data_IF_850728235515
#
_entry.id   IF_850728235515
#
_cell.length_a   1.000
_cell.length_b   1.000
_cell.length_c   1.000
_cell.angle_alpha   90.00
_cell.angle_beta   90.00
_cell.angle_gamma   90.00
#
_symmetry.space_group_name_H-M   'P 1'
#
loop_
_entity.id
_entity.type
_entity.pdbx_description
1 polymer ?
#
# COMPACT_ATOMS: atom_id res chain seq x y z
N UNK A 1 -7.00 -9.26 6.88
CA UNK A 1 -7.32 -10.20 8.12
C UNK A 1 -8.03 -10.55 9.18
N UNK A 2 -7.39 -9.83 10.42
CA UNK A 2 -8.51 -9.72 11.35
C UNK A 2 -9.62 -9.64 11.13
N UNK A 3 -10.51 -8.57 10.43
CA UNK A 3 -11.67 -8.81 10.55
C UNK A 3 -12.51 -10.25 9.73
N UNK A 4 -11.58 -10.67 8.88
CA UNK A 4 -11.94 -11.76 8.71
C UNK A 4 -12.45 -12.81 9.07
N UNK A 5 -11.06 -13.36 9.67
CA UNK A 5 -11.28 -14.16 10.75
C UNK A 5 -11.54 -14.14 12.44
N UNK A 6 -12.02 -12.95 12.58
CA UNK A 6 -11.77 -13.00 14.50
C UNK A 6 -13.19 -12.38 14.37
N UNK A 7 -13.83 -11.74 13.41
CA UNK A 7 -15.20 -10.73 13.41
C UNK A 7 -16.29 -11.27 12.35
N UNK A 8 -16.21 -11.73 11.49
CA UNK A 8 -17.07 -12.44 10.27
C UNK A 8 -16.61 -13.97 10.25
N UNK A 9 -16.17 -14.48 11.43
CA UNK A 9 -15.80 -15.79 11.46
C UNK A 9 -15.41 -16.67 10.22
N UNK A 10 -14.41 -16.29 9.12
CA UNK A 10 -14.05 -16.85 8.48
C UNK A 10 -12.38 -17.83 8.53
N UNK A 11 -12.61 -19.17 8.42
CA UNK A 11 -11.58 -19.67 9.04
C UNK A 11 -10.23 -19.11 7.90
N UNK A 12 -8.94 -19.47 9.11
CA UNK A 12 -7.55 -18.60 8.73
C UNK A 12 -7.28 -19.28 7.58
N UNK A 13 -7.39 -20.33 7.18
CA UNK A 13 -7.18 -20.78 5.88
C UNK A 13 -7.64 -20.53 4.51
N UNK A 14 -9.11 -20.12 4.51
CA UNK A 14 -9.91 -19.13 4.00
C UNK A 14 -9.71 -18.58 3.72
N UNK A 15 -9.59 -17.38 4.54
CA UNK A 15 -9.18 -15.70 4.93
C UNK A 15 -7.83 -15.55 4.58
N UNK A 16 -6.79 -16.40 4.03
CA UNK A 16 -5.47 -16.57 3.88
C UNK A 16 -5.88 -17.19 2.20
N UNK A 17 -6.54 -17.65 2.11
CA UNK A 17 -6.66 -17.62 -0.01
C UNK A 17 -7.57 -16.61 -0.76
N UNK A 18 -8.62 -16.31 0.12
CA UNK A 18 -8.99 -15.23 -0.49
C UNK A 18 -8.12 -13.88 -0.85
N UNK A 19 -7.29 -13.68 0.31
CA UNK A 19 -6.00 -12.39 0.02
C UNK A 19 -4.87 -12.72 -1.04
N UNK A 20 -4.53 -14.15 -1.06
CA UNK A 20 -3.54 -14.60 -2.07
C UNK A 20 -4.12 -14.20 -3.63
N UNK A 21 -5.36 -15.02 -3.57
CA UNK A 21 -5.91 -14.58 -4.66
C UNK A 21 -6.15 -13.37 -5.33
N UNK A 22 -6.27 -12.32 -4.14
CA UNK A 22 -6.15 -10.98 -4.05
C UNK A 22 -5.17 -10.35 -4.84
N UNK A 23 -4.13 -10.90 -4.26
CA UNK A 23 -2.78 -10.24 -4.58
C UNK A 23 -2.63 -11.09 -6.25
N UNK A 24 -3.20 -12.03 -6.60
CA UNK A 24 -2.46 -12.85 -7.47
C UNK A 24 -3.20 -11.82 -8.65
N UNK A 25 -4.40 -11.58 -8.64
CA UNK A 25 -5.50 -10.42 -9.27
C UNK A 25 -4.49 -9.44 -9.29
N UNK A 26 -3.57 -8.23 -8.43
CA UNK A 26 -3.12 -7.22 -8.29
C UNK A 26 -1.67 -7.61 -9.57
N UNK A 27 -0.91 -8.85 -9.31
CA UNK A 27 0.12 -8.78 -10.03
C UNK A 27 -0.38 -9.02 -11.79
N UNK A 28 -1.75 -9.24 -12.10
CA UNK A 28 -2.10 -9.19 -13.40
C UNK A 28 -2.59 -7.61 -13.82
N UNK A 29 -3.50 -6.86 -12.88
CA UNK A 29 -4.27 -5.51 -13.23
C UNK A 29 -3.37 -4.67 -12.79
N UNK A 30 -2.29 -4.40 -12.00
CA UNK A 30 -1.00 -3.84 -12.03
C UNK A 30 0.11 -3.04 -13.35
N UNK A 31 0.30 -3.86 -13.97
CA UNK A 31 0.66 -3.27 -15.51
C UNK A 31 -0.66 -3.62 -16.44
N UNK A 32 -1.37 -4.11 -16.28
CA UNK A 32 -2.68 -3.80 -17.39
C UNK A 32 -3.11 -1.91 -17.00
N UNK A 33 -3.39 -1.41 -15.43
CA UNK A 33 -3.53 -0.38 -15.33
C UNK A 33 -2.41 1.01 -15.65
N UNK A 34 -1.18 0.64 -15.85
CA UNK A 34 0.05 1.21 -15.99
C UNK A 34 0.12 1.23 -17.16
N UNK A 35 -0.29 0.11 -18.33
CA UNK A 35 -0.41 0.48 -19.76
C UNK A 35 -1.47 1.41 -19.93
N UNK A 36 -2.44 1.17 -19.45
CA UNK A 36 -3.61 2.10 -19.83
C UNK A 36 -3.38 3.47 -19.59
N UNK A 37 -3.10 3.73 -18.16
CA UNK A 37 -2.76 5.29 -17.64
C UNK A 37 -1.68 5.93 -18.81
N UNK A 38 -0.50 4.99 -19.01
CA UNK A 38 0.58 5.98 -19.92
C UNK A 38 -0.13 6.02 -21.27
N UNK A 39 -0.61 5.47 -22.10
CA UNK A 39 -1.70 5.84 -23.23
C UNK A 39 -2.78 6.70 -22.94
N UNK A 40 -3.28 7.24 -22.03
CA UNK A 40 -4.32 7.95 -21.47
C UNK A 40 -4.09 9.28 -22.20
N UNK A 41 -4.41 10.38 -23.09
CA UNK A 41 -4.15 11.35 -23.00
C UNK A 41 -5.99 12.11 -22.97
N UNK A 42 -5.57 13.06 -21.60
CA UNK A 42 -7.02 14.19 -21.47
C UNK A 42 -6.43 15.48 -21.25
N UNK A 43 -7.21 16.39 -21.17
CA UNK A 43 -7.36 17.97 -20.97
C UNK A 43 -6.65 18.03 -19.34
N UNK A 44 -7.29 17.19 -18.61
CA UNK A 44 -6.60 16.73 -17.48
C UNK A 44 -5.41 16.42 -16.97
N UNK A 45 -4.53 15.79 -17.96
CA UNK A 45 -3.15 14.84 -18.08
C UNK A 45 -3.33 13.34 -18.24
N UNK A 46 -2.67 12.76 -17.84
CA UNK A 46 -2.53 10.96 -18.39
C UNK A 46 -2.93 10.31 -16.95
N UNK A 47 -2.99 11.15 -15.72
CA UNK A 47 -2.86 10.09 -14.58
C UNK A 47 -4.29 10.53 -13.38
N UNK A 48 -4.01 12.02 -13.51
CA UNK A 48 -5.29 12.93 -12.74
C UNK A 48 -6.78 12.02 -13.14
N UNK A 49 -6.88 11.66 -14.37
CA UNK A 49 -8.54 11.01 -14.68
C UNK A 49 -8.71 10.14 -13.77
N UNK A 50 -7.61 9.19 -13.68
CA UNK A 50 -8.06 7.94 -12.91
C UNK A 50 -7.91 8.26 -11.47
N UNK A 51 -7.58 8.97 -10.89
CA UNK A 51 -7.62 9.04 -9.16
C UNK A 51 -8.99 9.94 -9.92
N UNK A 52 -9.65 11.21 -10.34
CA UNK A 52 -10.97 11.21 -9.61
C UNK A 52 -11.72 10.01 -9.85
N UNK A 53 -11.69 9.46 -10.97
CA UNK A 53 -13.13 8.65 -11.66
C UNK A 53 -12.47 7.44 -10.48
N UNK A 54 -11.45 7.09 -9.57
CA UNK A 54 -11.20 5.86 -8.70
C UNK A 54 -11.46 6.01 -7.65
N UNK A 55 -11.41 7.22 -7.00
CA UNK A 55 -11.69 7.92 -5.73
C UNK A 55 -13.32 7.32 -5.06
N UNK A 56 -14.34 7.66 -5.54
CA UNK A 56 -15.82 7.21 -5.41
C UNK A 56 -15.85 5.55 -5.01
N UNK A 57 -15.56 5.02 -6.47
CA UNK A 57 -15.45 3.48 -6.48
C UNK A 57 -14.47 2.95 -5.63
N UNK A 58 -13.56 3.50 -5.28
CA UNK A 58 -12.69 2.98 -4.49
C UNK A 58 -12.97 2.63 -2.92
N UNK A 59 -13.59 3.98 -2.18
CA UNK A 59 -14.53 4.13 -1.30
C UNK A 59 -15.47 3.23 -1.03
N UNK A 60 -16.60 3.04 -2.10
CA UNK A 60 -18.05 2.34 -1.87
C UNK A 60 -17.25 1.02 -1.97
N UNK A 61 -15.96 0.41 -2.73
CA UNK A 61 -15.43 -0.63 -2.58
C UNK A 61 -14.93 -1.35 -1.26
N UNK A 62 -13.84 -0.32 -0.81
CA UNK A 62 -13.70 -0.93 0.79
C UNK A 62 -15.04 -0.63 1.57
N UNK A 63 -16.23 -0.22 1.63
CA UNK A 63 -17.13 -0.37 2.38
C UNK A 63 -18.05 -1.64 2.18
N UNK A 64 -18.32 -2.02 1.33
CA UNK A 64 -18.27 -3.36 0.73
C UNK A 64 -17.72 -4.55 1.66
N UNK A 65 -16.62 -4.54 1.56
CA UNK A 65 -15.25 -5.52 2.29
C UNK A 65 -15.93 -5.84 3.62
N UNK A 66 -16.29 -4.86 4.63
CA UNK A 66 -16.88 -5.01 5.50
C UNK A 66 -18.19 -4.86 6.27
N UNK A 67 -19.39 -5.39 4.50
CA UNK A 67 -20.32 -5.26 5.15
C UNK A 67 -20.66 -6.84 4.53
N UNK A 68 -20.41 -7.47 5.36
CA UNK A 68 -20.99 -9.52 5.55
C UNK A 68 -21.98 -9.52 5.48
N UNK A 69 -22.72 -9.08 6.35
CA UNK A 69 -24.39 -10.04 6.69
C UNK A 69 -24.01 -11.28 7.95
N UNK A 70 -25.22 -11.74 7.81
CA UNK A 70 -25.22 -12.96 8.27
C UNK A 70 -25.14 -14.34 7.46
N UNK A 71 -23.91 -14.19 6.53
CA UNK A 71 -23.67 -15.51 5.45
C UNK A 71 -23.14 -16.50 6.00
N UNK A 72 -23.77 -17.87 5.79
CA UNK A 72 -23.10 -18.88 5.16
C UNK A 72 -21.78 -19.05 4.85
N UNK A 73 -20.87 -20.30 5.21
CA UNK A 73 -19.46 -19.89 5.33
C UNK A 73 -18.88 -19.75 3.68
N UNK A 74 -19.50 -21.04 3.07
CA UNK A 74 -19.34 -20.73 2.05
C UNK A 74 -19.67 -19.60 0.73
N UNK A 75 -20.85 -18.57 0.79
CA UNK A 75 -21.35 -17.61 0.41
C UNK A 75 -20.19 -16.62 1.18
N UNK A 76 -19.96 -16.66 2.58
CA UNK A 76 -19.07 -15.49 3.38
C UNK A 76 -17.71 -15.60 2.59
N UNK A 77 -17.40 -16.54 2.40
CA UNK A 77 -15.78 -16.70 1.67
C UNK A 77 -15.70 -15.81 -0.15
N UNK A 78 -16.74 -16.33 -0.94
CA UNK A 78 -16.66 -16.27 -1.62
C UNK A 78 -17.64 -14.56 -2.08
N UNK A 79 -18.42 -14.35 -0.85
CA UNK A 79 -18.37 -12.92 -0.82
C UNK A 79 -17.27 -11.61 -0.37
N UNK A 80 -16.19 -12.23 0.24
CA UNK A 80 -14.79 -11.73 0.81
C UNK A 80 -14.29 -11.88 -0.54
N UNK A 81 -13.72 -12.61 -1.31
CA UNK A 81 -13.22 -12.91 -2.24
C UNK A 81 -13.46 -12.02 -3.49
N UNK A 82 -14.77 -11.94 -3.71
CA UNK A 82 -15.73 -11.09 -5.05
C UNK A 82 -15.13 -9.77 -4.24
N UNK A 83 -15.51 -9.45 -2.78
CA UNK A 83 -15.44 -7.94 -2.60
C UNK A 83 -13.74 -7.29 -2.86
N UNK A 84 -13.08 -8.14 -2.04
CA UNK A 84 -11.53 -8.05 -2.43
C UNK A 84 -11.25 -7.97 -3.60
N UNK A 85 -11.70 -8.51 -4.60
CA UNK A 85 -11.05 -8.35 -6.01
C UNK A 85 -12.04 -7.17 -6.49
N UNK A 86 -13.17 -6.71 -6.24
CA UNK A 86 -13.46 -5.10 -6.66
C UNK A 86 -12.90 -4.14 -5.63
N UNK A 87 -12.46 -3.97 -4.86
CA UNK A 87 -11.55 -3.26 -3.97
C UNK A 87 -9.83 -3.14 -4.46
N UNK A 88 -9.76 -4.64 -4.91
CA UNK A 88 -7.99 -4.20 -5.66
C UNK A 88 -8.19 -3.52 -6.98
N UNK A 89 -9.11 -3.75 -8.02
CA UNK A 89 -8.88 -3.47 -9.37
C UNK A 89 -9.44 -1.84 -9.01
N UNK A 90 -10.08 -1.41 -8.42
CA UNK A 90 -10.04 0.26 -7.83
C UNK A 90 -8.91 0.64 -7.36
N UNK A 91 -8.19 -0.09 -6.35
CA UNK A 91 -6.86 0.65 -5.85
C UNK A 91 -5.92 0.70 -6.53
N UNK A 92 -5.92 -0.57 -7.46
CA UNK A 92 -4.93 -0.29 -8.56
C UNK A 92 -5.38 0.74 -9.53
N UNK A 93 -6.76 0.95 -10.01
CA UNK A 93 -6.86 2.32 -10.84
C UNK A 93 -6.35 3.63 -10.33
N UNK A 94 -6.11 3.50 -8.92
CA UNK A 94 -5.86 4.80 -8.06
C UNK A 94 -4.53 4.76 -7.84
N UNK A 95 -3.83 3.70 -6.98
CA UNK A 95 -2.08 3.79 -6.83
C UNK A 95 -1.24 3.44 -7.80
N UNK A 96 -1.98 3.01 -9.01
CA UNK A 96 -0.77 2.74 -9.82
C UNK A 96 -0.60 3.93 -10.48
N UNK A 97 -1.57 4.46 -10.90
CA UNK A 97 -1.28 6.60 -11.41
C UNK A 97 -0.71 7.29 -10.20
N UNK A 98 -1.15 7.34 -9.57
CA UNK A 98 -0.80 8.10 -8.50
C UNK A 98 0.77 8.07 -8.17
N UNK A 99 1.61 6.52 -8.32
CA UNK A 99 2.91 6.42 -8.29
C UNK A 99 3.73 7.00 -9.27
N UNK A 100 2.96 7.05 -10.18
CA UNK A 100 3.66 7.22 -11.97
C UNK A 100 3.43 9.22 -11.73
N UNK A 101 2.40 9.83 -11.33
CA UNK A 101 2.34 11.13 -10.94
C UNK A 101 3.04 11.45 -9.94
N UNK A 102 3.72 10.87 -9.13
CA UNK A 102 4.59 11.75 -8.29
C UNK A 102 5.92 10.85 -8.91
N UNK A 103 5.88 10.46 -9.69
CA UNK A 103 7.37 10.09 -10.50
C UNK A 103 7.84 11.20 -11.42
N UNK A 104 6.78 11.79 -12.04
CA UNK A 104 6.66 12.45 -13.11
C UNK A 104 6.37 14.37 -12.22
N UNK A 105 6.47 14.36 -11.47
CA UNK A 105 6.42 15.65 -10.64
C UNK A 105 7.38 16.84 -10.91
N UNK A 106 8.48 15.88 -10.61
CA UNK A 106 9.97 16.74 -11.01
C UNK A 106 11.05 16.22 -11.61
N UNK A 107 11.65 16.58 -12.09
CA UNK A 107 12.97 15.98 -12.86
C UNK A 107 13.99 15.73 -11.86
N UNK A 108 14.35 16.61 -10.88
CA UNK A 108 15.44 16.92 -9.84
C UNK A 108 15.01 15.80 -9.04
N UNK A 109 16.58 15.14 -9.01
CA UNK A 109 16.34 13.88 -8.30
C UNK A 109 16.58 14.05 -6.38
N UNK A 110 16.25 15.50 -6.17
CA UNK A 110 16.47 15.48 -4.58
C UNK A 110 15.30 16.20 -4.33
N UNK A 111 14.64 16.58 -5.01
CA UNK A 111 12.87 16.58 -4.89
C UNK A 111 12.37 15.24 -4.68
N UNK A 112 12.45 14.72 -6.45
CA UNK A 112 11.91 13.31 -5.94
C UNK A 112 12.20 12.63 -4.31
N UNK A 113 13.01 12.69 -4.08
CA UNK A 113 13.87 11.95 -2.48
C UNK A 113 13.24 12.94 -1.38
N UNK A 114 12.78 14.07 -1.83
CA UNK A 114 11.91 14.90 -0.55
C UNK A 114 10.79 14.12 -1.16
N UNK A 115 9.76 14.05 -1.83
CA UNK A 115 8.63 13.46 -2.13
C UNK A 115 8.03 12.33 -1.55
N UNK A 116 9.28 11.50 -1.72
CA UNK A 116 9.39 9.84 -1.37
C UNK A 116 9.30 10.40 0.20
N UNK A 117 10.16 10.95 0.93
CA UNK A 117 10.06 10.97 2.26
C UNK A 117 8.98 11.76 3.09
N UNK A 118 8.47 12.68 2.40
CA UNK A 118 6.87 12.87 2.79
C UNK A 118 5.96 12.11 2.92
N UNK A 119 5.52 11.49 1.20
CA UNK A 119 5.34 10.37 1.50
C UNK A 119 5.13 9.08 2.57
N UNK A 120 6.45 9.04 2.83
CA UNK A 120 6.26 7.30 3.75
C UNK A 120 6.23 8.14 4.97
N UNK A 121 6.55 9.51 5.29
CA UNK A 121 6.31 9.90 7.03
C UNK A 121 4.63 9.87 6.78
N UNK A 122 3.44 10.63 5.88
CA UNK A 122 2.65 10.16 5.69
C UNK A 122 1.67 9.37 6.33
N UNK A 123 2.27 8.12 5.23
CA UNK A 123 1.74 7.26 5.05
C UNK A 123 1.96 6.03 6.59
N UNK A 124 2.89 6.10 7.08
CA UNK A 124 3.06 5.87 8.33
C UNK A 124 2.29 6.37 9.28
N UNK A 125 2.49 7.44 9.51
CA UNK A 125 2.11 8.25 10.62
C UNK A 125 0.14 7.57 10.64
N UNK A 126 -0.37 7.95 8.71
CA UNK A 126 -1.72 7.05 9.02
C UNK A 126 -2.30 5.71 9.27
N UNK A 127 -0.89 5.04 9.04
CA UNK A 127 -0.45 3.32 9.35
C UNK A 127 -0.73 3.57 11.42
N UNK A 128 0.11 4.16 11.66
CA UNK A 128 0.02 4.44 13.34
C UNK A 128 -1.42 4.93 13.98
N UNK A 129 -1.90 5.99 13.19
CA UNK A 129 -3.29 6.61 13.56
C UNK A 129 -4.25 5.30 13.48
N UNK A 130 -4.53 4.65 11.83
CA UNK A 130 -5.69 3.54 11.79
C UNK A 130 -5.26 2.23 12.76
N UNK A 131 -4.22 1.91 13.06
CA UNK A 131 -3.93 0.81 13.80
C UNK A 131 -4.22 1.35 15.24
N UNK A 132 -4.00 2.27 15.92
CA UNK A 132 -4.44 2.83 17.43
C UNK A 132 -6.06 3.30 17.81
N UNK A 133 -6.36 3.67 16.28
CA UNK A 133 -8.10 3.65 16.62
C UNK A 133 -9.36 2.93 16.00
N UNK A 134 -8.83 1.67 14.89
CA UNK A 134 -9.45 1.04 14.70
C UNK A 134 -10.39 0.72 15.75
N UNK A 135 -9.52 -0.26 16.58
CA UNK A 135 -10.47 -0.95 17.39
C UNK A 135 -11.66 -0.35 18.44
N UNK A 136 -11.06 0.49 18.84
CA UNK A 136 -12.07 1.62 20.02
C UNK A 136 -12.62 2.30 18.97
N UNK A 137 -12.34 2.85 17.93
CA UNK A 137 -13.53 3.56 17.15
C UNK A 137 -14.34 2.75 16.82
N UNK A 138 -13.95 1.20 16.23
CA UNK A 138 -15.28 0.49 15.79
C UNK A 138 -16.18 -0.01 17.54
N UNK A 139 -15.53 -0.19 18.18
CA UNK A 139 -16.46 -0.56 19.43
C UNK A 139 -17.56 0.77 19.77
N UNK A 140 -16.92 1.94 20.04
CA UNK A 140 -17.97 3.31 19.74
C UNK A 140 -18.73 2.90 19.09
N UNK A 141 -18.29 3.34 17.95
CA UNK A 141 -19.70 3.23 16.45
C UNK A 141 -20.71 2.13 16.28
N UNK A 142 -20.14 1.07 16.97
CA UNK A 142 -21.16 -0.34 17.13
C UNK A 142 -21.51 -0.05 18.17
N UNK A 143 -21.51 0.55 19.21
CA UNK A 143 -22.66 0.46 20.41
C UNK A 143 -22.05 -0.83 21.33
N UNK A 144 -21.02 -1.49 20.97
CA UNK A 144 -20.14 -2.94 21.83
C UNK A 144 -20.24 -3.97 20.44
N UNK A 145 -21.15 -4.20 19.62
CA UNK A 145 -21.16 -4.91 18.49
C UNK A 145 -19.79 -4.48 17.52
N UNK A 146 -18.54 -5.29 17.71
CA UNK A 146 -17.39 -4.68 16.49
C UNK A 146 -17.54 -5.26 15.51
N UNK A 147 -18.67 -5.90 14.95
CA UNK A 147 -19.18 -6.11 13.29
C UNK A 147 -19.47 -5.34 12.81
N UNK A 148 -20.84 -4.78 13.91
CA UNK A 148 -21.70 -3.41 13.36
C UNK A 148 -20.25 -1.74 13.14
N UNK A 149 -19.58 -2.15 14.13
CA UNK A 149 -18.69 -1.02 14.07
C UNK A 149 -17.39 -0.84 13.17
N UNK A 150 -16.72 -2.05 12.64
CA UNK A 150 -16.47 -1.81 11.63
C UNK A 150 -16.87 -1.71 10.23
N UNK A 151 -18.24 -2.11 10.11
CA UNK A 151 -18.93 -1.43 9.15
C UNK A 151 -19.09 0.03 9.11
N UNK A 152 -19.77 0.87 9.84
CA UNK A 152 -19.68 1.82 10.17
C UNK A 152 -18.03 2.65 10.21
N UNK A 153 -17.31 2.19 10.67
CA UNK A 153 -16.27 2.95 10.54
C UNK A 153 -15.48 2.88 9.47
N UNK A 154 -15.59 1.61 8.71
CA UNK A 154 -15.63 1.85 7.16
C UNK A 154 -15.86 2.56 5.88
N UNK A 155 -17.16 3.01 6.62
CA UNK A 155 -17.55 4.07 6.10
C UNK A 155 -17.05 5.67 6.38
N UNK A 156 -16.79 5.77 7.11
CA UNK A 156 -15.67 7.13 8.04
C UNK A 156 -14.40 6.62 6.95
N UNK A 157 -13.84 5.97 7.11
CA UNK A 157 -11.91 5.84 6.51
C UNK A 157 -12.60 5.41 4.87
N UNK A 158 -13.70 5.38 3.88
CA UNK A 158 -14.13 5.20 2.42
C UNK A 158 -13.93 6.83 2.27
N UNK A 159 -15.07 7.54 3.18
CA UNK A 159 -15.15 8.36 3.07
C UNK A 159 -13.73 9.66 3.26
N UNK A 160 -12.70 9.31 4.18
CA UNK A 160 -11.90 10.10 4.32
C UNK A 160 -11.20 9.67 3.78
N UNK A 161 -10.44 8.79 2.53
CA UNK A 161 -9.92 8.20 1.83
C UNK A 161 -10.01 8.55 0.14
N UNK A 162 -11.59 8.41 0.31
CA UNK A 162 -11.88 9.45 -0.74
C UNK A 162 -11.72 10.81 -1.32
N UNK A 163 -12.15 11.52 0.01
CA UNK A 163 -11.84 13.17 0.03
C UNK A 163 -10.22 13.43 -0.23
N UNK A 164 -8.97 12.10 -0.01
CA UNK A 164 -7.97 12.62 0.39
C UNK A 164 -7.14 12.16 -1.14
N UNK A 165 -7.81 11.08 -1.67
CA UNK A 165 -7.72 11.02 -3.32
C UNK A 165 -8.04 12.18 -3.86
N UNK A 166 -9.09 12.46 -3.97
CA UNK A 166 -9.94 13.78 -4.51
C UNK A 166 -9.20 15.07 -4.47
N UNK A 167 -8.78 15.25 -3.36
CA UNK A 167 -7.89 16.19 -3.02
C UNK A 167 -6.60 16.39 -3.93
N UNK A 168 -5.65 15.38 -3.71
CA UNK A 168 -4.89 14.48 -4.57
C UNK A 168 -4.39 14.97 -5.57
N UNK A 169 -5.81 14.61 -6.46
CA UNK A 169 -6.06 14.78 -8.08
C UNK A 169 -6.67 16.57 -8.43
N UNK A 170 -7.30 17.00 -7.26
CA UNK A 170 -7.32 18.35 -7.22
C UNK A 170 -6.17 19.65 -7.66
N UNK A 171 -5.54 19.01 -6.18
CA UNK A 171 -4.53 20.05 -5.99
C UNK A 171 -2.96 19.70 -6.72
N UNK A 172 -2.81 18.69 -7.24
CA UNK A 172 -1.49 18.74 -7.83
C UNK A 172 -1.83 18.29 -9.60
N UNK A 173 -0.62 19.32 -10.21
CA UNK A 173 -0.47 19.62 -11.17
C UNK A 173 0.30 18.63 -12.06
N UNK A 174 -0.26 17.88 -13.51
CA UNK A 174 0.60 17.21 -13.91
C UNK A 174 1.70 18.11 -14.76
N UNK A 175 2.34 17.93 -15.18
CA UNK A 175 3.48 18.91 -15.53
C UNK A 175 3.72 18.25 -16.90
N UNK A 176 3.73 19.26 -18.07
CA UNK A 176 3.66 19.04 -19.81
C UNK A 176 4.74 17.83 -20.28
N UNK A 177 5.25 17.26 -19.24
CA UNK A 177 6.98 16.79 -19.89
C UNK A 177 6.07 15.56 -20.35
N UNK A 178 6.73 15.39 -21.72
CA UNK A 178 6.12 14.33 -22.69
C UNK A 178 4.89 14.18 -22.42
N UNK A 179 4.03 15.08 -22.79
CA UNK A 179 2.39 15.11 -23.38
C UNK A 179 2.17 14.78 -24.79
N UNK A 180 3.99 14.79 -25.35
CA UNK A 180 3.58 14.68 -26.84
C UNK A 180 4.46 13.34 -27.13
N UNK A 181 5.13 12.69 -26.19
CA UNK A 181 5.65 11.47 -26.77
C UNK A 181 5.01 10.37 -27.06
N UNK A 182 5.43 9.78 -27.68
CA UNK A 182 4.32 8.59 -27.93
C UNK A 182 4.64 7.25 -26.88
N UNK A 183 4.12 6.69 -26.25
CA UNK A 183 4.35 5.69 -25.26
C UNK A 183 4.89 4.62 -26.36
N UNK A 184 6.39 3.79 -25.93
CA UNK A 184 6.60 3.03 -26.86
C UNK A 184 6.03 1.40 -27.27
N UNK A 185 5.86 1.04 -27.70
CA UNK A 185 5.07 -0.52 -28.13
C UNK A 185 5.64 -1.35 -27.15
N UNK A 186 4.91 -1.90 -26.56
CA UNK A 186 4.74 -2.64 -25.27
C UNK A 186 5.77 -4.38 -25.60
N UNK A 187 6.03 -4.37 -27.00
CA UNK A 187 6.99 -5.43 -26.98
C UNK A 187 8.64 -4.57 -26.94
N UNK A 188 8.62 -3.54 -26.89
CA UNK A 188 9.83 -2.34 -27.15
C UNK A 188 10.03 -2.32 -25.10
N UNK A 189 9.14 -2.02 -24.67
CA UNK A 189 8.97 -1.40 -23.01
C UNK A 189 9.84 -3.08 -22.41
N UNK A 190 9.15 -4.34 -23.14
CA UNK A 190 9.72 -5.71 -22.53
C UNK A 190 11.29 -5.50 -22.65
N UNK A 191 11.49 -5.28 -24.13
CA UNK A 191 12.40 -5.65 -24.26
C UNK A 191 13.69 -4.62 -23.75
N UNK A 192 13.40 -3.35 -23.15
CA UNK A 192 14.31 -2.81 -22.58
C UNK A 192 14.43 -3.02 -21.05
N UNK A 193 13.65 -3.24 -20.47
CA UNK A 193 12.78 -3.76 -19.25
C UNK A 193 14.00 -5.11 -19.15
N UNK A 194 14.04 -6.02 -20.02
CA UNK A 194 15.31 -6.88 -20.14
C UNK A 194 16.60 -7.03 -20.50
N UNK A 195 16.94 -5.59 -20.69
CA UNK A 195 18.18 -5.56 -21.08
C UNK A 195 18.53 -4.20 -20.23
N UNK A 196 17.95 -3.94 -18.87
CA UNK A 196 18.57 -3.47 -18.25
C UNK A 196 18.75 -4.08 -16.82
N UNK A 197 20.09 -4.29 -16.49
CA UNK A 197 20.59 -4.65 -15.26
C UNK A 197 20.29 -4.34 -14.17
N UNK A 198 20.04 -2.86 -14.32
CA UNK A 198 20.06 -2.25 -12.96
C UNK A 198 18.86 -2.38 -12.48
N UNK A 199 17.69 -2.61 -13.70
CA UNK A 199 16.29 -2.76 -13.22
C UNK A 199 16.21 -4.35 -12.22
N UNK A 200 16.80 -5.30 -13.06
CA UNK A 200 16.75 -6.31 -11.86
C UNK A 200 17.42 -6.56 -11.00
N UNK A 201 18.60 -6.09 -10.52
CA UNK A 201 19.61 -5.90 -9.45
C UNK A 201 18.22 -5.30 -8.12
N UNK A 202 17.49 -3.81 -8.89
CA UNK A 202 16.70 -3.51 -7.75
C UNK A 202 15.59 -4.29 -7.82
N UNK A 203 15.02 -5.38 -8.47
CA UNK A 203 14.04 -5.80 -8.29
C UNK A 203 14.27 -7.16 -7.64
N UNK A 204 15.21 -7.83 -7.58
CA UNK A 204 15.39 -9.12 -6.94
C UNK A 204 15.85 -8.61 -5.36
N UNK A 205 16.56 -6.92 -5.18
CA UNK A 205 16.82 -6.57 -3.77
C UNK A 205 15.51 -6.46 -3.46
N UNK A 206 14.59 -5.59 -4.32
CA UNK A 206 13.39 -5.53 -3.54
C UNK A 206 12.59 -6.81 -3.38
N UNK A 207 12.05 -7.54 -3.82
CA UNK A 207 11.56 -9.30 -3.58
C UNK A 207 12.61 -9.59 -2.28
N UNK A 208 13.74 -9.77 -2.58
CA UNK A 208 14.52 -10.38 -1.30
C UNK A 208 14.35 -9.86 0.10
N UNK A 209 14.14 -8.41 0.20
CA UNK A 209 13.79 -7.56 1.38
C UNK A 209 12.63 -7.43 1.64
N UNK A 210 11.70 -7.80 0.64
CA UNK A 210 10.03 -8.29 1.29
C UNK A 210 10.46 -9.67 1.73
N UNK A 211 10.89 -10.15 0.90
CA UNK A 211 10.54 -11.85 1.67
C UNK A 211 11.27 -11.99 2.93
N UNK A 212 12.35 -11.27 3.49
CA UNK A 212 13.11 -11.12 4.87
C UNK A 212 12.44 -10.43 5.61
N UNK A 213 11.65 -9.46 5.17
CA UNK A 213 10.83 -7.87 6.22
C UNK A 213 9.70 -8.99 6.27
N UNK A 214 9.02 -9.67 5.70
CA UNK A 214 8.00 -10.62 5.94
C UNK A 214 7.95 -11.95 6.87
N UNK A 215 9.40 -12.30 6.70
CA UNK A 215 9.80 -13.41 7.81
C UNK A 215 10.19 -13.10 9.02
N UNK A 216 10.79 -11.72 8.89
CA UNK A 216 11.12 -11.53 10.79
C UNK A 216 10.15 -10.95 11.25
N UNK A 217 8.99 -10.17 10.92
CA UNK A 217 7.76 -10.16 11.48
C UNK A 217 6.84 -10.92 11.95
N UNK A 218 7.01 -11.95 11.30
CA UNK A 218 6.10 -13.48 12.24
C UNK A 218 6.93 -13.93 12.81
N UNK A 219 8.28 -14.39 12.60
CA UNK A 219 9.51 -14.65 13.63
C UNK A 219 9.63 -14.16 14.82
N UNK A 220 9.62 -12.32 14.61
CA UNK A 220 9.16 -12.02 15.75
C UNK A 220 7.78 -12.07 16.57
N UNK A 221 7.00 -12.41 16.35
CA UNK A 221 5.44 -13.04 16.80
C UNK A 221 6.16 -14.30 17.48
N UNK A 222 6.10 -15.08 16.79
CA UNK A 222 6.70 -16.62 17.79
C UNK A 222 7.57 -16.04 18.47
N UNK A 223 8.88 -15.52 18.37
CA UNK A 223 9.37 -15.29 19.40
C UNK A 223 9.29 -14.90 21.20
N UNK A 224 8.56 -13.86 20.89
CA UNK A 224 7.70 -13.24 21.95
C UNK A 224 6.98 -14.31 22.72
N UNK A 225 6.22 -15.09 21.72
CA UNK A 225 5.04 -15.80 22.55
C UNK A 225 6.04 -16.85 23.07
N UNK A 226 6.86 -17.79 22.26
CA UNK A 226 7.40 -18.55 22.71
C UNK A 226 8.33 -18.83 23.54
N UNK A 227 9.42 -18.03 23.26
CA UNK A 227 10.42 -17.57 23.76
C UNK A 227 10.84 -16.67 25.69
N UNK A 228 9.72 -15.59 25.61
CA UNK A 228 9.74 -14.79 26.38
C UNK A 228 8.15 -14.83 26.91
N UNK A 229 7.17 -15.59 26.50
CA UNK A 229 5.85 -15.41 26.92
C UNK A 229 5.48 -14.64 27.21
N UNK A 230 5.56 -13.06 26.04
CA UNK A 230 5.13 -12.04 26.43
C UNK A 230 4.64 -11.33 24.78
N UNK A 231 3.34 -12.25 24.52
CA UNK A 231 2.68 -12.34 23.46
C UNK A 231 1.89 -10.60 23.40
N UNK A 232 1.83 -10.40 24.72
CA UNK A 232 0.98 -9.28 25.28
C UNK A 232 1.81 -8.13 24.63
N UNK A 233 3.32 -8.17 24.41
CA UNK A 233 4.36 -6.84 23.96
C UNK A 233 4.23 -6.69 22.86
N UNK A 234 3.65 -7.28 21.80
CA UNK A 234 3.64 -8.11 20.43
C UNK A 234 3.32 -6.35 19.77
N UNK A 235 1.83 -5.78 19.91
CA UNK A 235 1.39 -4.63 19.79
C UNK A 235 2.71 -3.31 20.30
N UNK A 236 3.32 -3.20 21.40
CA UNK A 236 4.11 -2.49 21.62
C UNK A 236 5.36 -2.15 21.21
N UNK A 237 5.81 -3.82 20.88
CA UNK A 237 7.11 -3.64 20.31
C UNK A 237 6.93 -3.02 18.60
N UNK A 238 5.76 -3.49 17.83
CA UNK A 238 5.55 -3.54 16.42
C UNK A 238 5.37 -1.48 16.31
N UNK A 239 4.51 -1.13 17.55
CA UNK A 239 4.46 0.64 17.54
C UNK A 239 5.75 0.68 17.33
N UNK A 240 6.42 0.70 18.79
CA UNK A 240 8.41 0.64 18.62
C UNK A 240 8.88 0.86 17.55
N UNK A 241 8.42 -0.12 16.58
CA UNK A 241 9.42 -0.30 15.46
C UNK A 241 9.03 0.47 14.46
N UNK A 242 7.87 0.83 13.93
CA UNK A 242 7.31 1.42 13.31
C UNK A 242 7.26 3.23 13.55
N UNK A 243 7.47 3.60 15.15
CA UNK A 243 7.62 4.79 15.25
C UNK A 243 9.57 5.43 14.81
N UNK A 244 10.17 4.13 15.05
CA UNK A 244 11.82 3.90 14.71
C UNK A 244 11.25 4.64 13.46
N UNK A 245 10.73 3.79 12.55
CA UNK A 245 10.83 3.89 10.96
C UNK A 245 10.62 4.92 10.58
N UNK A 246 9.18 5.91 11.37
CA UNK A 246 8.62 6.88 10.98
C UNK A 246 9.80 7.95 10.84
N UNK A 247 10.82 8.14 12.03
CA UNK A 247 11.82 9.01 12.58
C UNK A 247 13.09 8.51 11.84
N UNK A 248 13.75 7.75 11.80
CA UNK A 248 14.83 7.48 10.43
C UNK A 248 14.31 7.75 9.36
N UNK A 249 12.95 7.95 8.46
CA UNK A 249 13.23 8.21 7.31
C UNK A 249 13.45 9.41 6.75
N UNK A 250 12.94 10.37 7.86
CA UNK A 250 13.76 12.09 7.45
C UNK A 250 15.35 12.15 7.72
N UNK A 251 15.64 11.85 8.27
CA UNK A 251 17.12 11.40 8.50
C UNK A 251 18.15 10.55 7.71
N UNK A 252 17.58 9.55 6.94
CA UNK A 252 18.22 9.00 6.05
C UNK A 252 17.44 9.51 4.92
N UNK A 253 16.94 10.25 3.95
CA UNK A 253 16.29 11.49 3.40
C UNK A 253 17.67 12.98 3.29
N UNK A 254 17.90 13.17 5.14
CA UNK A 254 18.54 14.21 5.10
C UNK A 254 20.40 13.95 4.06
N UNK A 255 20.64 12.35 4.85
CA UNK A 255 21.93 12.31 4.62
C UNK A 255 21.77 11.53 3.16
N UNK A 256 21.02 11.18 2.28
CA UNK A 256 21.28 11.04 0.88
C UNK A 256 21.43 12.31 0.25
N UNK A 257 20.94 12.92 0.37
CA UNK A 257 21.58 14.32 -0.06
C UNK A 257 23.01 14.99 0.30
N UNK A 258 23.90 14.47 1.07
CA UNK A 258 24.92 14.60 1.73
C UNK A 258 26.00 13.77 1.46
N UNK A 259 25.86 12.65 1.29
CA UNK A 259 26.38 11.49 1.00
C UNK A 259 26.28 10.94 -0.32
N UNK A 260 25.44 11.25 -1.03
CA UNK A 260 24.69 10.47 -2.25
C UNK A 260 23.94 9.27 -1.86
N UNK A 261 23.10 8.98 -2.56
CA UNK A 261 22.03 7.64 -2.21
C UNK A 261 23.11 6.40 -2.43
N UNK A 262 24.18 6.17 -3.49
CA UNK A 262 24.60 4.85 -3.40
C UNK A 262 25.36 4.44 -1.90
N UNK A 263 25.97 5.52 -1.58
CA UNK A 263 26.39 5.02 -0.41
C UNK A 263 25.39 4.87 0.91
N UNK A 264 24.43 5.95 1.05
CA UNK A 264 23.67 5.58 2.16
C UNK A 264 22.76 4.30 1.47
N UNK A 265 22.84 3.69 0.79
CA UNK A 265 22.15 2.19 0.48
C UNK A 265 22.79 1.70 1.12
N UNK A 266 24.56 1.56 0.95
CA UNK A 266 25.52 0.84 1.57
C UNK A 266 25.22 0.47 2.52
N UNK A 267 25.44 1.85 3.67
CA UNK A 267 25.41 2.16 4.93
C UNK A 267 24.47 1.23 5.53
N UNK A 268 22.95 1.46 4.89
CA UNK A 268 21.53 0.74 5.59
C UNK A 268 21.93 -0.63 5.05
N UNK A 269 22.29 -1.47 3.99
CA UNK A 269 22.70 -2.55 3.90
C UNK A 269 23.55 -3.32 5.18
N UNK A 270 25.07 -2.44 5.05
CA UNK A 270 25.67 -3.18 5.91
C UNK A 270 24.76 -3.23 7.52
N UNK A 271 24.41 -2.46 8.15
CA UNK A 271 23.76 -2.00 9.00
C UNK A 271 22.61 -3.31 9.61
N UNK A 272 21.83 -3.46 8.40
CA UNK A 272 20.99 -4.68 8.11
C UNK A 272 21.90 -6.13 8.58
N UNK A 273 22.86 -6.11 7.66
CA UNK A 273 23.37 -7.26 8.06
C UNK A 273 24.33 -7.76 9.02
N UNK A 274 24.55 -6.46 9.95
CA UNK A 274 25.26 -6.89 11.12
C UNK A 274 24.54 -7.46 12.31
N UNK A 275 23.20 -6.69 12.20
CA UNK A 275 22.06 -6.70 12.89
C UNK A 275 21.10 -8.17 12.72
N UNK A 276 21.44 -8.36 12.05
CA UNK A 276 20.84 -9.55 11.93
C UNK A 276 21.51 -11.21 11.65
#
# INVERSE_FOLDING_TARGET
MFFYTDVAGLPNFMAGLVIFGAMLWDAVTDPLVGLLADRTRTKLGRFRPYLFIGAIPLGLSFMFMFRTGNLELGALALYAFATQIVFRTFYTIVSVPYGSLSARMTKDPNERSTLAVYRMVFATTAGIMVAAFTRDGAMLLGDGDLKLGFERLAIVYAGLGALAVLGCAAFTREPDIGRGEKSPALRDQVRMMRQNSAFWIVFATTVIGGIGSTVAGKAMLYYLKYNLSAEHLFGVVMFGITLMVMLCVPIWGFLSRRIGKRAVWACGASISAVTT
#
